data_IF_444983770204
#
_entry.id   IF_444983770204
#
_cell.length_a   1.000
_cell.length_b   1.000
_cell.length_c   1.000
_cell.angle_alpha   90.00
_cell.angle_beta   90.00
_cell.angle_gamma   90.00
#
_symmetry.space_group_name_H-M   'P 1'
#
loop_
_entity.id
_entity.type
_entity.pdbx_description
1 polymer ?
#
# COMPACT_ATOMS: atom_id res chain seq x y z
N UNK A 1 20.34 -4.71 -13.09
CA UNK A 1 18.64 -4.71 -13.38
C UNK A 1 18.01 -4.26 -12.16
N UNK A 2 18.45 -4.52 -11.34
CA UNK A 2 17.48 -4.14 -9.81
C UNK A 2 17.94 -2.62 -9.54
N UNK A 3 19.24 -2.11 -9.72
CA UNK A 3 20.04 -0.33 -9.72
C UNK A 3 19.07 0.36 -10.28
N UNK A 4 18.60 -0.15 -11.64
CA UNK A 4 17.79 1.34 -12.73
C UNK A 4 16.55 1.04 -12.40
N UNK A 5 15.77 0.51 -11.55
CA UNK A 5 14.09 0.40 -10.78
C UNK A 5 14.08 1.59 -9.98
N UNK A 6 15.10 1.60 -8.83
CA UNK A 6 15.14 2.47 -7.93
C UNK A 6 15.49 4.32 -8.78
N UNK A 7 15.22 4.32 -9.46
CA UNK A 7 14.70 5.87 -10.04
C UNK A 7 13.89 6.89 -8.86
N UNK A 8 13.29 5.96 -7.92
CA UNK A 8 12.32 7.12 -6.61
C UNK A 8 12.91 6.72 -5.45
N UNK A 9 14.36 6.50 -5.88
CA UNK A 9 15.27 6.43 -4.50
C UNK A 9 15.74 8.13 -3.79
N UNK A 10 16.02 8.42 -2.95
CA UNK A 10 16.55 9.75 -2.13
C UNK A 10 17.64 9.62 -2.68
N UNK A 11 18.78 9.12 -3.71
CA UNK A 11 19.86 8.88 -4.41
C UNK A 11 19.78 9.54 -5.45
N UNK A 12 18.68 9.97 -6.01
CA UNK A 12 18.31 10.08 -7.88
C UNK A 12 17.05 11.67 -7.49
N UNK A 13 18.46 12.67 -8.31
CA UNK A 13 17.77 14.21 -8.45
C UNK A 13 16.57 14.13 -8.50
N UNK A 14 15.59 13.23 -9.16
CA UNK A 14 14.38 13.33 -9.70
C UNK A 14 13.52 14.36 -9.06
N UNK A 15 13.03 14.98 -9.95
CA UNK A 15 12.43 16.72 -8.79
C UNK A 15 10.89 16.30 -8.31
N UNK A 16 10.18 14.76 -8.32
CA UNK A 16 9.27 14.47 -7.71
C UNK A 16 9.52 12.82 -7.33
N UNK A 17 10.28 13.29 -6.21
CA UNK A 17 10.15 11.88 -5.13
C UNK A 17 8.77 11.12 -4.39
N UNK A 18 7.93 11.28 -5.08
CA UNK A 18 6.39 11.04 -4.71
C UNK A 18 6.04 9.99 -6.32
N UNK A 19 6.88 10.20 -7.45
CA UNK A 19 6.21 9.32 -8.58
C UNK A 19 5.87 7.78 -8.18
N UNK A 20 4.61 6.78 -8.41
CA UNK A 20 4.88 5.86 -8.09
C UNK A 20 5.48 4.85 -9.22
N UNK A 21 5.73 3.41 -9.16
CA UNK A 21 6.34 2.50 -10.16
C UNK A 21 6.09 2.74 -11.48
N UNK A 22 4.00 2.45 -11.76
CA UNK A 22 3.64 2.97 -12.56
C UNK A 22 3.65 4.19 -13.43
N UNK A 23 4.18 5.33 -12.90
CA UNK A 23 3.93 6.75 -13.16
C UNK A 23 5.38 6.81 -13.45
N UNK A 24 6.55 6.12 -13.06
CA UNK A 24 7.68 5.70 -13.51
C UNK A 24 7.83 5.39 -14.60
N UNK A 25 7.37 3.89 -14.92
CA UNK A 25 7.31 3.21 -16.37
C UNK A 25 6.19 4.07 -17.54
N UNK A 26 5.77 5.08 -16.93
CA UNK A 26 4.65 5.45 -17.80
C UNK A 26 5.98 6.71 -18.88
N UNK A 27 6.70 7.37 -17.90
CA UNK A 27 7.57 8.10 -17.99
C UNK A 27 8.75 8.04 -19.04
N UNK A 28 8.97 6.67 -19.11
CA UNK A 28 10.18 5.72 -19.77
C UNK A 28 9.20 5.42 -20.90
N UNK A 29 7.96 4.63 -21.27
CA UNK A 29 7.29 4.79 -22.19
C UNK A 29 7.06 6.13 -23.11
N UNK A 30 6.38 7.31 -22.39
CA UNK A 30 6.79 8.96 -22.84
C UNK A 30 8.14 8.88 -23.79
N UNK A 31 9.53 8.55 -22.69
CA UNK A 31 10.53 8.79 -23.34
C UNK A 31 10.73 8.01 -24.99
N UNK A 32 10.31 7.13 -24.88
CA UNK A 32 10.45 5.87 -26.09
C UNK A 32 9.98 6.48 -27.00
N UNK A 33 8.69 6.95 -27.05
CA UNK A 33 8.13 7.93 -27.87
C UNK A 33 8.62 8.84 -28.26
N UNK A 34 9.25 9.62 -27.88
CA UNK A 34 10.06 10.69 -28.10
C UNK A 34 11.31 10.06 -28.78
N UNK A 35 11.90 9.09 -28.42
CA UNK A 35 12.94 8.48 -28.97
C UNK A 35 12.66 8.09 -30.79
N UNK A 36 11.32 7.37 -30.81
CA UNK A 36 10.94 6.77 -31.88
C UNK A 36 10.12 7.36 -32.52
N UNK A 37 9.80 8.51 -32.33
CA UNK A 37 8.78 9.46 -33.12
C UNK A 37 7.22 8.53 -32.78
N UNK A 38 6.99 7.74 -31.47
CA UNK A 38 5.79 7.48 -31.72
C UNK A 38 4.59 8.03 -30.96
N UNK A 39 3.30 7.43 -30.33
CA UNK A 39 2.79 8.18 -29.75
C UNK A 39 1.78 7.15 -28.50
N UNK A 40 2.34 6.10 -28.10
CA UNK A 40 1.66 5.22 -27.22
C UNK A 40 1.49 5.55 -26.30
N UNK A 41 2.47 6.14 -25.25
CA UNK A 41 2.21 6.41 -23.75
C UNK A 41 1.35 7.03 -23.38
N UNK A 42 0.46 7.71 -24.56
CA UNK A 42 -0.77 8.32 -24.11
C UNK A 42 -1.74 7.71 -23.82
N UNK A 43 -1.71 6.33 -24.45
CA UNK A 43 -3.05 5.26 -24.25
C UNK A 43 -2.59 4.48 -23.16
N UNK A 44 -1.64 4.80 -22.63
CA UNK A 44 -1.22 4.48 -21.14
C UNK A 44 -1.20 5.13 -20.06
N UNK A 45 -1.59 6.51 -19.59
CA UNK A 45 -2.13 6.95 -19.17
C UNK A 45 -3.05 7.31 -17.90
N UNK A 46 -4.10 6.41 -18.36
CA UNK A 46 -5.20 5.97 -17.57
C UNK A 46 -4.42 4.27 -16.36
N UNK A 47 -3.60 3.39 -17.09
CA UNK A 47 -2.84 2.60 -16.33
C UNK A 47 -1.64 3.52 -15.07
N UNK A 48 -0.84 4.89 -15.18
CA UNK A 48 -0.27 5.46 -14.84
C UNK A 48 -1.18 5.43 -13.99
N UNK A 49 -2.03 6.39 -14.09
CA UNK A 49 -3.21 7.45 -12.79
C UNK A 49 -3.37 5.93 -11.76
N UNK A 50 -3.81 4.80 -12.36
CA UNK A 50 -4.37 4.10 -11.55
C UNK A 50 -3.55 3.38 -10.44
N UNK A 51 -2.08 3.58 -11.07
CA UNK A 51 -0.95 3.16 -9.90
C UNK A 51 -0.68 4.15 -9.16
N UNK A 52 -1.03 6.01 -9.50
CA UNK A 52 -0.75 6.77 -8.65
C UNK A 52 -1.64 6.72 -7.60
N UNK A 53 -2.79 6.49 -8.26
CA UNK A 53 -4.11 6.92 -6.74
C UNK A 53 -3.77 5.08 -6.40
N UNK A 54 -3.86 4.73 -6.35
CA UNK A 54 -3.69 3.00 -5.59
C UNK A 54 -2.38 3.00 -4.65
N UNK A 55 -1.58 3.53 -4.97
CA UNK A 55 0.09 4.04 -4.36
C UNK A 55 -0.31 5.17 -2.86
N UNK A 56 -1.51 6.11 -3.57
CA UNK A 56 -1.79 7.12 -2.28
C UNK A 56 -0.40 7.94 -2.89
N UNK A 57 -0.26 8.15 -3.85
CA UNK A 57 0.91 9.27 -4.42
C UNK A 57 0.33 11.01 -3.90
N UNK A 58 1.34 10.95 -3.61
CA UNK A 58 1.63 12.89 -3.03
C UNK A 58 1.27 13.68 -4.12
N UNK A 59 -0.75 14.32 -4.04
CA UNK A 59 -1.29 15.17 -5.33
C UNK A 59 -0.85 16.52 -5.48
N UNK A 60 -0.38 16.80 -4.53
CA UNK A 60 0.37 18.49 -4.10
C UNK A 60 1.90 18.32 -5.60
N UNK A 61 2.07 17.25 -5.99
CA UNK A 61 3.35 17.21 -6.84
C UNK A 61 2.49 17.76 -8.60
N UNK A 62 2.90 18.76 -8.89
CA UNK A 62 2.10 18.98 -10.25
C UNK A 62 2.16 18.03 -11.18
N UNK A 63 3.44 17.14 -11.07
CA UNK A 63 3.65 16.12 -12.27
C UNK A 63 2.15 14.78 -11.74
N UNK A 64 2.47 14.55 -11.29
CA UNK A 64 1.14 13.23 -10.27
C UNK A 64 -0.31 14.01 -11.16
N UNK A 65 -0.56 15.19 -10.64
CA UNK A 65 -1.89 15.30 -10.96
C UNK A 65 -1.97 15.98 -12.29
N UNK A 66 -0.60 15.93 -13.18
CA UNK A 66 -0.63 16.22 -14.61
C UNK A 66 -1.37 14.88 -15.16
N UNK A 67 -0.20 13.70 -14.46
CA UNK A 67 -0.44 12.10 -15.67
C UNK A 67 -2.16 11.85 -14.97
N UNK A 68 -2.75 12.11 -13.75
CA UNK A 68 -3.66 11.73 -13.45
C UNK A 68 -4.65 12.40 -14.65
N UNK A 69 -4.51 13.38 -14.66
CA UNK A 69 -5.55 14.67 -15.25
C UNK A 69 -5.81 14.35 -16.67
N UNK A 70 -4.53 13.36 -17.40
CA UNK A 70 -4.21 12.70 -18.25
C UNK A 70 -5.47 11.72 -19.08
N UNK A 71 -4.91 10.82 -17.69
CA UNK A 71 -5.71 9.24 -17.87
C UNK A 71 -7.05 9.68 -17.51
N UNK A 72 -7.41 9.86 -16.42
CA UNK A 72 -9.15 10.40 -16.51
C UNK A 72 -9.89 10.86 -17.57
N UNK A 73 -9.00 11.62 -18.48
CA UNK A 73 -9.54 12.35 -19.78
C UNK A 73 -10.17 11.07 -20.53
N UNK A 74 -9.21 10.75 -20.98
CA UNK A 74 -9.38 9.12 -21.64
C UNK A 74 -8.91 8.08 -21.30
N UNK A 75 -9.50 7.07 -20.77
CA UNK A 75 -9.63 6.19 -20.29
C UNK A 75 -9.81 5.13 -21.80
N UNK A 76 -8.63 4.11 -22.09
CA UNK A 76 -9.25 3.25 -23.12
C UNK A 76 -8.81 2.17 -22.64
N UNK A 77 -8.14 1.60 -21.37
CA UNK A 77 -7.92 -0.01 -20.95
C UNK A 77 -9.46 -0.51 -20.65
N UNK A 78 -9.54 -1.97 -21.12
CA UNK A 78 -10.80 -2.51 -21.06
C UNK A 78 -11.10 -3.16 -19.91
N UNK A 79 -10.49 -3.47 -19.05
CA UNK A 79 -10.39 -3.39 -17.40
C UNK A 79 -10.82 -2.28 -17.02
N UNK A 80 -10.50 -0.98 -17.15
CA UNK A 80 -10.60 0.07 -16.29
C UNK A 80 -12.35 0.61 -16.79
N UNK A 81 -12.47 0.47 -18.31
CA UNK A 81 -13.96 0.71 -18.65
C UNK A 81 -14.83 -0.43 -18.26
N UNK A 82 -14.79 -1.67 -18.06
CA UNK A 82 -14.96 -2.69 -17.10
C UNK A 82 -15.95 -2.56 -15.89
N UNK A 83 -14.68 -1.94 -15.02
CA UNK A 83 -14.56 -1.83 -13.79
C UNK A 83 -15.11 -0.17 -12.89
N UNK A 84 -15.08 0.42 -13.99
CA UNK A 84 -15.55 1.94 -13.72
C UNK A 84 -16.82 2.30 -14.39
N UNK A 85 -17.74 1.41 -14.79
CA UNK A 85 -18.66 1.82 -15.58
C UNK A 85 -19.49 2.90 -15.31
N UNK A 86 -19.16 3.56 -13.85
CA UNK A 86 -20.12 4.79 -13.55
C UNK A 86 -19.33 6.20 -13.88
N UNK A 87 -17.85 6.22 -14.49
CA UNK A 87 -17.01 7.17 -14.40
C UNK A 87 -15.81 6.98 -14.03
N UNK A 88 -14.60 6.99 -14.35
CA UNK A 88 -13.62 6.44 -14.00
C UNK A 88 -12.81 7.75 -12.99
N UNK A 89 -12.84 7.63 -11.90
CA UNK A 89 -12.36 8.91 -11.12
C UNK A 89 -11.41 8.26 -9.87
N UNK A 90 -11.01 8.64 -8.63
CA UNK A 90 -10.12 8.61 -7.96
C UNK A 90 -10.80 7.66 -6.76
N UNK A 91 -11.95 7.54 -6.92
CA UNK A 91 -13.09 6.69 -6.32
C UNK A 91 -13.22 5.54 -7.08
N UNK A 92 -13.73 5.51 -8.17
CA UNK A 92 -13.34 4.42 -8.69
C UNK A 92 -12.43 3.21 -8.15
N UNK A 93 -10.87 3.88 -8.68
CA UNK A 93 -10.04 3.32 -8.56
C UNK A 93 -9.48 2.67 -6.75
N UNK A 94 -10.09 3.17 -6.32
CA UNK A 94 -9.57 3.41 -4.82
C UNK A 94 -10.91 1.92 -4.25
N UNK A 95 -12.02 2.06 -4.75
CA UNK A 95 -12.68 0.88 -4.52
C UNK A 95 -13.27 -0.06 -5.25
N UNK A 96 -12.90 0.02 -7.20
CA UNK A 96 -13.16 -0.74 -7.59
C UNK A 96 -11.82 -1.71 -8.04
N UNK A 97 -10.83 -1.34 -8.15
CA UNK A 97 -9.47 -1.41 -8.69
C UNK A 97 -8.60 -2.12 -8.02
N UNK A 98 -7.95 -1.38 -7.41
CA UNK A 98 -7.00 -1.66 -6.05
C UNK A 98 -6.76 -2.39 -5.18
N UNK A 99 -8.57 -2.70 -4.78
CA UNK A 99 -8.75 -3.48 -3.79
C UNK A 99 -8.59 -5.28 -4.47
N UNK A 100 -8.72 -5.37 -5.48
CA UNK A 100 -9.40 -6.56 -6.69
C UNK A 100 -7.90 -6.84 -6.82
N UNK A 101 -6.76 -5.78 -7.63
CA UNK A 101 -5.54 -5.63 -7.28
C UNK A 101 -4.88 -6.80 -6.03
N UNK A 102 -5.10 -5.76 -5.20
CA UNK A 102 -4.68 -5.87 -3.79
C UNK A 102 -5.13 -7.17 -3.59
N UNK A 103 -5.98 -7.94 -3.89
CA UNK A 103 -6.48 -9.23 -3.21
C UNK A 103 -5.52 -10.33 -3.72
N UNK A 104 -5.40 -10.37 -5.21
CA UNK A 104 -4.77 -10.96 -6.30
C UNK A 104 -3.40 -10.81 -5.86
N UNK A 105 -2.51 -9.91 -5.51
CA UNK A 105 -1.35 -10.01 -5.17
C UNK A 105 -1.63 -10.53 -3.53
N UNK A 106 -1.91 -10.44 -2.74
CA UNK A 106 -1.94 -11.47 -1.10
C UNK A 106 -2.50 -12.59 -1.09
N UNK A 107 -3.11 -13.32 -2.43
CA UNK A 107 -3.71 -14.33 -2.70
C UNK A 107 -2.75 -14.80 -3.65
N UNK A 108 -1.53 -14.76 -3.78
CA UNK A 108 -0.96 -15.56 -4.82
C UNK A 108 -0.91 -15.53 -6.36
N UNK A 109 -2.01 -14.70 -6.88
CA UNK A 109 -2.74 -14.47 -8.42
C UNK A 109 -2.34 -13.06 -8.91
N UNK A 110 -1.12 -13.20 -8.94
CA UNK A 110 -0.55 -11.95 -9.68
C UNK A 110 -0.78 -12.22 -11.45
N UNK A 111 -0.59 -13.31 -11.60
CA UNK A 111 -1.17 -13.72 -13.21
C UNK A 111 -2.12 -12.88 -13.59
N UNK A 112 -3.39 -13.18 -12.55
CA UNK A 112 -4.57 -12.80 -13.08
C UNK A 112 -4.88 -11.19 -13.11
N UNK A 113 -4.36 -10.65 -11.98
CA UNK A 113 -3.83 -8.88 -12.02
C UNK A 113 -3.55 -8.29 -13.23
N UNK A 114 -2.41 -9.46 -13.78
CA UNK A 114 -1.44 -8.86 -15.14
C UNK A 114 -2.74 -9.13 -15.98
N UNK A 115 -3.15 -10.64 -16.12
CA UNK A 115 -3.80 -10.69 -17.82
C UNK A 115 -5.20 -10.12 -17.61
N UNK A 116 -5.80 -8.80 -16.49
CA UNK A 116 -6.85 -8.07 -16.25
C UNK A 116 -6.49 -6.97 -17.10
N UNK A 117 -5.21 -6.44 -17.19
CA UNK A 117 -4.87 -5.25 -17.52
C UNK A 117 -4.35 -5.27 -19.29
N UNK A 118 -3.54 -6.63 -19.40
CA UNK A 118 -3.33 -6.56 -20.58
C UNK A 118 -4.05 -7.49 -22.02
N UNK A 119 -5.25 -8.03 -21.19
CA UNK A 119 -6.40 -8.51 -22.45
C UNK A 119 -7.25 -7.19 -23.25
N UNK A 120 -6.79 -7.66 -24.48
CA UNK A 120 -7.80 -6.99 -25.05
C UNK A 120 -9.64 -7.05 -25.28
N UNK A 121 -9.63 -8.71 -24.91
CA UNK A 121 -10.87 -8.98 -25.28
C UNK A 121 -11.83 -8.68 -24.24
N UNK A 122 -13.29 -8.36 -24.27
CA UNK A 122 -14.19 -8.00 -23.37
C UNK A 122 -14.58 -8.99 -22.11
N UNK A 123 -15.24 -10.28 -23.36
CA UNK A 123 -15.18 -11.86 -22.56
C UNK A 123 -14.23 -12.02 -21.38
N UNK A 124 -13.20 -11.94 -21.61
CA UNK A 124 -12.02 -12.74 -21.13
C UNK A 124 -11.27 -11.27 -19.59
N UNK A 125 -12.05 -10.31 -20.10
CA UNK A 125 -12.25 -9.42 -19.10
C UNK A 125 -12.90 -9.35 -17.91
N UNK A 126 -14.17 -9.78 -18.31
CA UNK A 126 -15.39 -10.14 -17.43
C UNK A 126 -15.00 -11.30 -16.13
N UNK A 127 -14.07 -11.90 -17.04
CA UNK A 127 -14.32 -13.46 -16.67
C UNK A 127 -13.35 -13.36 -15.16
N UNK A 128 -12.04 -12.86 -15.44
CA UNK A 128 -11.20 -12.16 -14.79
C UNK A 128 -11.86 -11.49 -13.60
N UNK A 129 -12.41 -10.78 -13.70
CA UNK A 129 -12.95 -9.69 -12.93
C UNK A 129 -13.78 -10.58 -12.02
N UNK A 130 -14.39 -11.70 -12.48
CA UNK A 130 -15.40 -12.22 -11.58
C UNK A 130 -14.45 -13.50 -10.63
N UNK A 131 -13.22 -13.40 -10.99
CA UNK A 131 -12.54 -14.56 -10.01
C UNK A 131 -11.74 -13.81 -9.05
N UNK A 132 -11.34 -12.51 -9.90
CA UNK A 132 -10.33 -11.73 -8.87
C UNK A 132 -11.79 -10.86 -7.19
N UNK A 133 -13.02 -10.78 -7.93
CA UNK A 133 -14.01 -10.72 -6.72
C UNK A 133 -13.84 -12.14 -5.63
N UNK A 134 -14.04 -13.41 -6.48
CA UNK A 134 -14.29 -14.37 -5.72
C UNK A 134 -12.78 -14.48 -4.60
N UNK A 135 -11.80 -14.48 -5.01
CA UNK A 135 -10.40 -13.89 -4.84
C UNK A 135 -10.45 -12.96 -3.45
N UNK A 136 -11.09 -11.78 -3.93
CA UNK A 136 -11.32 -10.89 -2.87
C UNK A 136 -12.68 -11.23 -1.59
N UNK A 137 -13.11 -12.07 -1.94
CA UNK A 137 -14.11 -12.83 -0.75
C UNK A 137 -13.46 -13.88 0.20
N UNK A 138 -12.64 -14.42 -0.65
CA UNK A 138 -11.85 -15.36 0.29
C UNK A 138 -11.18 -14.64 1.02
N UNK A 139 -10.18 -13.55 0.06
CA UNK A 139 -9.24 -12.91 1.00
C UNK A 139 -9.95 -12.56 2.56
N UNK A 140 -11.56 -11.34 2.74
CA UNK A 140 -12.26 -10.99 3.08
C UNK A 140 -12.60 -12.36 4.38
N UNK A 141 -12.80 -13.21 4.13
CA UNK A 141 -13.35 -14.28 5.03
C UNK A 141 -12.21 -14.88 5.52
N UNK A 142 -10.89 -15.00 5.00
CA UNK A 142 -9.27 -15.74 6.11
C UNK A 142 -9.34 -14.33 7.23
N UNK A 143 -9.36 -13.16 6.82
CA UNK A 143 -8.81 -12.12 7.48
C UNK A 143 -9.72 -12.20 8.18
N UNK A 144 -11.28 -12.24 8.45
CA UNK A 144 -12.42 -12.43 9.22
C UNK A 144 -12.12 -13.43 10.27
N UNK A 145 -11.96 -14.75 9.80
CA UNK A 145 -11.62 -15.65 10.83
C UNK A 145 -10.35 -15.50 11.69
N UNK A 146 -9.65 -14.88 10.90
CA UNK A 146 -7.91 -14.65 12.44
C UNK A 146 -8.09 -13.30 12.91
N UNK A 147 -9.10 -12.81 12.83
CA UNK A 147 -9.26 -11.17 13.39
C UNK A 147 -9.60 -11.60 14.60
N UNK A 148 -10.48 -11.80 15.18
CA UNK A 148 -11.26 -12.51 16.69
C UNK A 148 -9.84 -12.92 17.46
N UNK A 149 -9.09 -13.90 17.76
CA UNK A 149 -8.29 -14.47 18.36
C UNK A 149 -7.18 -13.21 18.39
N UNK A 150 -7.01 -12.49 17.38
CA UNK A 150 -5.85 -11.54 17.15
C UNK A 150 -6.19 -10.42 18.22
N UNK A 151 -7.61 -9.56 18.50
CA UNK A 151 -7.77 -9.05 19.03
C UNK A 151 -7.82 -9.58 20.14
N UNK A 152 -8.16 -10.96 20.82
CA UNK A 152 -7.95 -11.06 21.97
C UNK A 152 -6.86 -10.99 22.51
N UNK A 153 -5.50 -11.62 21.56
CA UNK A 153 -4.13 -11.28 21.78
C UNK A 153 -3.52 -10.15 21.86
N UNK A 154 -4.30 -8.68 21.35
CA UNK A 154 -3.98 -7.41 21.56
C UNK A 154 -4.87 -6.59 22.63
N UNK A 155 -5.61 -7.65 22.79
CA UNK A 155 -5.58 -6.66 24.38
C UNK A 155 -5.08 -7.35 25.87
N UNK A 156 -4.55 -8.23 25.42
CA UNK A 156 -3.49 -8.64 26.88
C UNK A 156 -2.01 -7.68 26.77
N UNK A 157 -2.18 -7.30 25.19
CA UNK A 157 -0.91 -6.03 24.76
C UNK A 157 -1.46 -5.04 25.23
N UNK A 158 -2.45 -4.76 25.56
CA UNK A 158 -2.77 -2.84 25.57
C UNK A 158 -1.71 -2.20 26.21
N UNK A 159 -1.22 -2.64 27.47
CA UNK A 159 0.26 -1.45 28.24
C UNK A 159 1.01 -1.78 27.76
N UNK A 160 1.73 -2.27 27.10
CA UNK A 160 2.72 -2.77 25.55
C UNK A 160 2.75 -1.16 24.84
N UNK A 161 4.16 -0.95 24.45
CA UNK A 161 4.04 0.25 23.67
C UNK A 161 4.26 -0.06 22.14
N UNK A 162 4.28 -1.90 21.79
CA UNK A 162 4.12 -2.47 21.02
C UNK A 162 3.70 -3.62 20.95
N UNK A 163 2.83 -3.95 19.83
CA UNK A 163 2.15 -5.21 19.96
C UNK A 163 2.79 -6.54 18.67
N UNK A 164 2.58 -7.54 19.31
CA UNK A 164 2.75 -8.83 18.39
C UNK A 164 2.55 -9.85 18.49
N UNK A 165 2.10 -10.20 17.31
CA UNK A 165 1.03 -11.07 17.02
C UNK A 165 1.85 -11.70 15.78
N UNK A 166 0.92 -13.65 16.52
CA UNK A 166 1.81 -14.78 15.98
C UNK A 166 0.18 -15.58 14.89
N UNK A 167 0.85 -15.76 13.82
CA UNK A 167 0.10 -16.04 12.86
C UNK A 167 0.99 -17.69 11.97
N UNK A 168 -0.30 -18.42 11.69
CA UNK A 168 0.59 -19.87 11.53
C UNK A 168 1.35 -19.96 9.98
N UNK A 169 0.66 -19.45 9.22
CA UNK A 169 0.37 -19.23 7.64
C UNK A 169 0.35 -18.10 7.49
N UNK A 170 1.92 -18.09 6.42
CA UNK A 170 2.41 -16.88 6.14
C UNK A 170 1.92 -16.36 4.91
N UNK A 171 0.64 -16.37 4.72
CA UNK A 171 0.04 -15.93 3.39
C UNK A 171 0.03 -14.53 3.79
N UNK A 172 0.23 -13.81 2.48
CA UNK A 172 0.69 -12.62 2.47
C UNK A 172 -0.45 -11.07 3.15
N UNK A 173 -1.45 -12.01 3.79
CA UNK A 173 -1.89 -11.25 4.77
C UNK A 173 -1.71 -10.11 5.88
N UNK A 174 -0.29 -10.33 6.48
CA UNK A 174 0.06 -9.93 7.72
C UNK A 174 0.10 -8.54 7.88
N UNK A 175 0.24 -8.01 6.36
CA UNK A 175 0.65 -6.57 5.80
C UNK A 175 -1.03 -5.84 6.47
N UNK A 176 -2.00 -7.05 5.61
CA UNK A 176 -3.54 -6.02 6.21
C UNK A 176 -4.32 -6.30 7.51
N UNK A 177 -3.67 -7.69 8.09
CA UNK A 177 -4.01 -7.16 9.27
C UNK A 177 -3.30 -7.10 10.65
N UNK A 178 -2.07 -6.59 10.25
CA UNK A 178 -1.15 -5.19 11.25
C UNK A 178 -1.94 -4.12 10.68
N UNK A 179 -2.31 -3.70 9.61
CA UNK A 179 -3.13 -2.56 9.21
C UNK A 179 -4.45 -2.28 9.73
N UNK A 180 -5.10 -3.37 10.37
CA UNK A 180 -6.20 -3.38 11.39
C UNK A 180 -6.02 -3.66 12.46
N UNK A 181 -4.94 -3.73 12.81
CA UNK A 181 -4.66 -4.25 14.56
C UNK A 181 -4.06 -2.74 14.92
N UNK A 182 -3.07 -2.00 13.95
CA UNK A 182 -2.49 -0.98 14.25
C UNK A 182 -4.00 0.30 14.24
N UNK A 183 -4.53 0.28 13.57
CA UNK A 183 -5.98 1.49 13.14
C UNK A 183 -6.75 0.88 14.76
N UNK A 184 -6.58 -0.56 15.10
CA UNK A 184 -7.84 -1.23 16.34
C UNK A 184 -6.87 -0.11 17.80
N UNK A 185 -5.38 -0.56 17.76
CA UNK A 185 -4.72 -0.18 18.76
C UNK A 185 -4.24 1.12 19.08
N UNK A 186 -4.08 1.56 18.07
CA UNK A 186 -3.60 3.01 17.72
C UNK A 186 -2.15 3.61 18.39
N UNK A 187 -0.73 1.83 17.89
CA UNK A 187 0.34 1.96 18.28
C UNK A 187 1.08 1.40 17.43
N UNK A 188 2.08 0.92 17.35
CA UNK A 188 3.10 0.35 16.28
C UNK A 188 2.06 -1.91 16.82
N UNK A 189 2.14 -2.36 15.60
CA UNK A 189 1.76 -3.89 15.47
C UNK A 189 2.58 -4.13 14.36
N UNK A 190 2.80 -5.54 14.98
CA UNK A 190 3.60 -6.58 14.20
C UNK A 190 2.88 -7.99 13.95
N UNK A 191 2.90 -8.29 12.77
CA UNK A 191 2.32 -9.88 12.68
C UNK A 191 3.56 -10.88 11.82
N UNK A 192 3.52 -10.95 12.24
CA UNK A 192 4.79 -12.86 12.27
C UNK A 192 4.35 -14.13 12.28
N UNK A 193 5.37 -14.05 11.33
CA UNK A 193 4.99 -16.07 10.97
C UNK A 193 6.71 -16.33 11.33
N UNK A 194 6.81 -18.03 11.89
CA UNK A 194 7.99 -18.90 11.85
C UNK A 194 8.46 -19.10 10.60
N UNK A 195 9.77 -18.93 11.02
CA UNK A 195 10.43 -19.01 9.54
C UNK A 195 11.60 -20.16 10.07
N UNK A 196 11.48 -20.58 11.02
CA UNK A 196 13.29 -21.60 11.65
C UNK A 196 13.64 -20.88 12.34
N UNK A 197 15.16 -20.29 11.80
CA UNK A 197 15.70 -19.20 12.50
C UNK A 197 15.19 -17.97 12.62
N UNK A 198 14.07 -17.46 12.27
CA UNK A 198 13.65 -16.01 12.19
C UNK A 198 12.00 -16.18 12.50
N UNK A 199 11.76 -14.95 13.19
CA UNK A 199 10.69 -14.20 12.69
C UNK A 199 10.19 -13.35 12.06
N UNK A 200 9.39 -13.46 10.43
CA UNK A 200 9.23 -13.14 9.84
C UNK A 200 7.77 -12.31 9.06
N UNK A 201 7.55 -11.28 8.95
CA UNK A 201 6.42 -10.55 8.96
C UNK A 201 6.10 -9.33 8.04
N UNK A 202 4.93 -8.67 8.65
CA UNK A 202 4.59 -7.42 8.41
C UNK A 202 4.85 -6.72 9.52
N UNK A 203 4.89 -4.97 9.79
CA UNK A 203 4.76 -3.73 10.51
C UNK A 203 4.03 -3.06 9.86
N UNK A 204 3.51 -2.72 10.54
CA UNK A 204 2.62 -0.87 11.10
C UNK A 204 2.98 -0.22 11.68
N UNK A 205 2.97 1.13 12.16
CA UNK A 205 3.28 1.70 13.23
C UNK A 205 2.03 3.12 12.74
N UNK A 206 1.85 3.63 14.29
CA UNK A 206 0.95 4.74 14.45
C UNK A 206 1.51 5.21 15.24
N UNK A 207 1.49 7.10 15.30
CA UNK A 207 1.99 7.86 16.76
C UNK A 207 3.45 7.29 17.03
N UNK A 208 4.64 7.16 15.71
CA UNK A 208 5.83 7.03 15.88
C UNK A 208 6.38 7.75 14.79
N UNK A 209 7.48 8.37 14.59
CA UNK A 209 8.03 9.34 13.39
C UNK A 209 8.40 7.91 12.36
N UNK A 210 9.41 7.34 12.87
CA UNK A 210 9.80 5.98 12.08
C UNK A 210 10.22 5.19 12.35
N UNK A 211 9.46 4.35 12.98
CA UNK A 211 9.90 3.10 13.31
C UNK A 211 10.43 2.03 12.62
N UNK A 212 10.48 1.99 11.16
CA UNK A 212 11.19 0.91 10.49
C UNK A 212 12.72 1.64 10.89
N UNK A 213 13.34 3.11 11.02
CA UNK A 213 14.51 3.36 11.59
C UNK A 213 14.66 2.50 13.21
N UNK A 214 13.95 2.79 13.65
CA UNK A 214 14.27 2.64 15.18
C UNK A 214 14.49 1.23 15.51
N UNK A 215 13.87 0.05 14.22
CA UNK A 215 14.02 -1.26 14.59
C UNK A 215 15.54 -1.05 13.66
N UNK A 216 15.66 -0.76 12.83
CA UNK A 216 17.05 -0.77 11.97
C UNK A 216 18.43 -0.42 12.92
N UNK A 217 18.06 0.53 13.46
CA UNK A 217 19.17 1.47 14.40
C UNK A 217 19.79 0.32 15.29
N UNK A 218 18.56 -0.55 16.48
CA UNK A 218 18.84 -1.43 17.22
C UNK A 218 20.06 -2.60 16.71
N UNK A 219 19.72 -2.73 15.36
CA UNK A 219 20.72 -3.80 15.21
C UNK A 219 20.54 -5.34 15.54
N UNK A 220 18.78 -5.40 15.76
CA UNK A 220 18.19 -6.68 16.47
C UNK A 220 17.27 -6.90 15.56
N UNK A 221 16.77 -6.57 14.23
CA UNK A 221 16.05 -6.92 13.60
C UNK A 221 16.13 -5.71 12.39
N UNK A 222 15.39 -6.18 11.06
CA UNK A 222 15.89 -5.58 9.96
C UNK A 222 14.32 -5.12 9.49
N UNK A 223 14.17 -4.16 8.80
CA UNK A 223 12.78 -3.51 8.35
C UNK A 223 13.44 -3.32 7.21
N UNK A 224 12.43 -3.73 6.05
CA UNK A 224 12.25 -3.37 4.45
C UNK A 224 11.01 -2.51 4.03
N UNK A 225 10.86 -1.50 3.62
CA UNK A 225 9.79 -0.60 3.42
C UNK A 225 9.84 0.67 3.55
N UNK A 226 8.59 1.19 3.99
CA UNK A 226 8.39 2.74 4.50
C UNK A 226 8.58 3.02 5.94
N UNK A 227 8.74 3.94 6.07
CA UNK A 227 8.93 4.21 7.46
C UNK A 227 8.37 3.87 8.77
N UNK A 228 6.86 3.52 8.28
CA UNK A 228 5.69 2.82 9.47
C UNK A 228 5.37 1.80 8.74
N UNK A 229 4.77 1.62 7.47
CA UNK A 229 4.87 0.64 6.90
C UNK A 229 6.06 -0.41 6.09
N UNK A 230 6.44 -1.53 6.62
CA UNK A 230 7.64 -2.34 5.82
C UNK A 230 7.11 -4.15 6.47
N UNK A 231 8.27 -4.78 5.64
CA UNK A 231 8.41 -6.57 6.08
C UNK A 231 9.31 -6.02 7.08
N UNK A 232 9.51 -7.05 7.85
CA UNK A 232 9.76 -7.07 9.03
C UNK A 232 10.52 -8.52 9.01
N UNK A 233 12.23 -8.72 9.33
CA UNK A 233 12.67 -9.78 10.17
C UNK A 233 13.33 -9.57 11.45
N UNK A 234 12.91 -10.80 12.24
CA UNK A 234 14.03 -10.44 13.31
C UNK A 234 14.30 -12.29 13.87
N UNK A 235 15.95 -11.88 13.59
CA UNK A 235 16.19 -13.40 14.26
C UNK A 235 15.67 -13.67 15.84
N UNK A 236 15.25 -14.97 15.66
CA UNK A 236 14.20 -15.53 17.51
C UNK A 236 15.28 -14.85 18.54
N UNK A 237 16.72 -15.29 18.36
CA UNK A 237 17.68 -14.82 19.78
C UNK A 237 17.90 -13.28 19.86
N UNK A 238 17.26 -12.44 18.92
CA UNK A 238 17.10 -11.07 19.21
C UNK A 238 15.35 -10.68 19.64
N UNK A 239 14.66 -11.98 19.59
CA UNK A 239 13.30 -11.31 19.76
C UNK A 239 13.01 -10.25 21.24
N UNK A 240 13.03 -11.06 22.33
CA UNK A 240 13.09 -10.77 23.42
C UNK A 240 13.92 -8.95 23.61
N UNK A 241 14.81 -9.34 22.92
CA UNK A 241 15.74 -7.66 23.20
C UNK A 241 14.99 -7.13 22.31
N UNK A 242 14.68 -7.10 21.50
CA UNK A 242 13.90 -6.07 20.37
C UNK A 242 12.88 -5.20 20.95
N UNK A 243 11.75 -6.43 21.95
CA UNK A 243 10.90 -6.21 22.67
C UNK A 243 11.05 -5.08 23.67
N UNK A 244 12.13 -5.52 24.14
CA UNK A 244 12.54 -4.41 25.58
C UNK A 244 13.48 -2.73 25.01
N UNK A 245 13.77 -3.31 24.13
CA UNK A 245 14.18 -2.20 23.45
C UNK A 245 13.37 -1.57 22.82
N UNK A 246 12.21 -1.70 22.25
CA UNK A 246 11.44 -0.91 21.56
C UNK A 246 10.36 -0.48 22.88
N UNK A 247 10.10 -0.89 23.98
CA UNK A 247 9.55 -0.30 25.36
C UNK A 247 10.13 0.08 25.35
N UNK A 248 11.67 0.37 26.11
CA UNK A 248 12.32 1.17 26.21
C UNK A 248 12.10 2.84 25.82
N UNK A 249 12.68 2.43 24.04
CA UNK A 249 12.77 3.76 23.42
C UNK A 249 11.24 4.47 23.42
N UNK A 250 10.52 3.73 23.24
CA UNK A 250 8.74 4.34 23.40
C UNK A 250 8.32 4.35 25.01
N UNK A 251 8.90 4.00 26.04
CA UNK A 251 8.48 4.49 27.20
C UNK A 251 7.62 5.45 27.45
N UNK A 252 8.11 7.13 26.91
CA UNK A 252 7.76 7.95 27.10
C UNK A 252 6.93 8.60 26.05
N UNK A 253 6.53 8.05 24.84
CA UNK A 253 5.81 8.07 23.88
C UNK A 253 4.24 8.02 24.45
N UNK A 254 3.46 8.91 24.30
CA UNK A 254 1.90 8.42 24.52
C UNK A 254 0.98 8.50 22.74
N UNK A 255 0.52 7.47 22.60
CA UNK A 255 -0.19 7.39 20.94
C UNK A 255 -1.00 8.12 21.55
N UNK A 256 -1.27 9.00 20.44
CA UNK A 256 -2.39 10.22 20.45
C UNK A 256 -3.05 9.88 18.81
N UNK A 257 -4.21 9.67 18.50
CA UNK A 257 -4.50 10.11 17.34
C UNK A 257 -4.38 11.46 16.91
N UNK A 258 -3.95 11.98 16.27
CA UNK A 258 -3.81 13.35 15.65
C UNK A 258 -4.92 13.66 14.21
N UNK A 259 -5.88 14.68 14.57
CA UNK A 259 -6.46 14.89 13.27
C UNK A 259 -5.45 15.97 12.75
N UNK A 260 -5.25 15.47 11.84
CA UNK A 260 -4.91 16.50 10.52
C UNK A 260 -5.58 17.43 9.87
N UNK A 261 -5.41 18.74 10.20
CA UNK A 261 -6.47 20.14 9.68
C UNK A 261 -6.02 20.56 8.41
N UNK A 262 -6.42 19.84 7.40
CA UNK A 262 -5.87 21.04 5.77
C UNK A 262 -6.31 22.00 6.06
N UNK A 263 -6.91 22.24 6.03
CA UNK A 263 -7.31 23.53 6.38
C UNK A 263 -8.95 24.02 6.65
N UNK A 264 -9.24 25.42 7.89
CA UNK A 264 -9.65 25.67 8.79
C UNK A 264 -10.64 26.94 7.86
N UNK A 265 -11.82 26.63 7.55
CA UNK A 265 -12.70 27.31 6.39
C UNK A 265 -14.21 28.25 7.12
N UNK A 266 -14.28 29.32 7.29
CA UNK A 266 -15.43 29.28 7.74
C UNK A 266 -17.14 29.49 7.19
N UNK A 267 -18.09 29.09 8.06
CA UNK A 267 -19.00 28.04 7.04
C UNK A 267 -19.66 29.23 5.84
N UNK A 268 -19.15 30.17 6.14
CA UNK A 268 -19.69 31.27 5.01
C UNK A 268 -18.70 31.24 3.60
N UNK A 269 -17.65 30.71 3.82
CA UNK A 269 -16.76 30.40 2.64
C UNK A 269 -16.91 28.89 1.86
N UNK A 270 -17.71 28.57 2.35
CA UNK A 270 -17.94 27.20 2.11
C UNK A 270 -19.20 26.91 0.44
N UNK A 271 -18.68 26.95 -0.75
CA UNK A 271 -19.20 26.92 -2.09
C UNK A 271 -19.40 25.83 -2.61
N UNK A 272 -20.22 25.70 -3.57
CA UNK A 272 -20.49 24.47 -4.56
C UNK A 272 -19.12 24.03 -4.82
N UNK A 273 -18.15 25.02 -5.13
CA UNK A 273 -17.40 25.11 -5.62
C UNK A 273 -15.77 23.86 -4.99
N UNK A 274 -16.11 24.10 -3.76
CA UNK A 274 -15.39 23.78 -2.69
C UNK A 274 -15.57 22.41 -2.15
N UNK A 275 -16.92 21.78 -2.44
CA UNK A 275 -17.40 20.12 -2.20
C UNK A 275 -17.50 19.67 -3.67
#
# INVERSE_FOLDING_TARGET
>A
MQEQINLVSSANNYSNPHLSGAGVCWKFCTYLDYLYETNYAETLADLATVGIIADVCDMMSMENRAICNQGFRLPVNNAILNLCKEGFDSTAISFNIAPLVNAANRMNRNDLALQLFISDNSKQVKMIIKELEDIRKQQKEKVSELMPNLLQEGDLQKDYKCAFFFIKDADNLGGLLATKLTATYHKPCLVLHDTGDNYEGSMRAEGVENFSKLVNDSGLGQCLGHENSAGICIPKCNFEKLQHYIEDVLSSTTFQQDLIVDLTIDRAQITPFLL
#
